data_IF_439155318668
#
_entry.id   IF_439155318668
#
_cell.length_a   1.000
_cell.length_b   1.000
_cell.length_c   1.000
_cell.angle_alpha   90.00
_cell.angle_beta   90.00
_cell.angle_gamma   90.00
#
_symmetry.space_group_name_H-M   'P 1'
#
loop_
_entity.id
_entity.type
_entity.pdbx_description
1 polymer ?
#
# COMPACT_ATOMS: atom_id res chain seq x y z
N UNK A 1 0.89 -29.06 40.17
CA UNK A 1 1.80 -29.92 40.17
C UNK A 1 2.38 -29.77 38.88
N UNK A 2 2.89 -28.60 38.32
CA UNK A 2 3.77 -29.10 37.23
C UNK A 2 4.40 -30.14 37.11
N UNK A 3 4.44 -30.78 35.62
CA UNK A 3 5.42 -31.85 35.92
C UNK A 3 6.78 -31.56 35.05
N UNK A 4 7.68 -32.28 35.52
CA UNK A 4 8.72 -31.71 35.15
C UNK A 4 9.23 -32.83 33.65
N UNK A 5 9.82 -31.82 32.97
CA UNK A 5 10.07 -33.11 31.40
C UNK A 5 11.56 -33.23 31.26
N UNK A 6 12.48 -34.18 30.88
CA UNK A 6 13.29 -34.09 30.07
C UNK A 6 13.74 -33.62 28.84
N UNK A 7 14.89 -33.36 28.24
CA UNK A 7 14.94 -33.13 26.39
C UNK A 7 14.26 -34.00 25.65
N UNK A 8 15.06 -35.67 26.41
CA UNK A 8 14.91 -36.76 26.14
C UNK A 8 12.53 -37.24 25.70
N UNK A 9 12.30 -36.94 27.28
CA UNK A 9 11.08 -37.33 27.20
C UNK A 9 10.24 -36.56 25.93
N UNK A 10 10.69 -35.07 26.16
CA UNK A 10 10.24 -34.04 24.87
C UNK A 10 9.85 -34.41 23.47
N UNK A 11 11.42 -35.00 23.43
CA UNK A 11 11.68 -35.25 22.11
C UNK A 11 10.92 -37.02 21.74
N UNK A 12 10.48 -37.15 22.53
CA UNK A 12 9.73 -38.53 22.38
C UNK A 12 8.26 -38.11 21.81
N UNK A 13 7.94 -36.96 21.96
CA UNK A 13 6.47 -36.89 21.70
C UNK A 13 6.79 -36.03 20.17
N UNK A 14 6.77 -36.47 19.37
CA UNK A 14 7.17 -36.10 18.19
C UNK A 14 6.03 -36.56 17.30
N UNK A 15 5.14 -37.33 17.08
CA UNK A 15 4.05 -37.61 16.46
C UNK A 15 2.84 -36.70 15.96
N UNK A 16 2.19 -36.97 15.33
CA UNK A 16 0.66 -36.01 14.92
C UNK A 16 -0.21 -36.04 16.30
N UNK A 17 -0.50 -37.21 16.57
CA UNK A 17 -1.09 -37.46 17.98
C UNK A 17 -0.81 -37.73 18.86
N UNK A 18 0.81 -37.43 18.99
CA UNK A 18 1.44 -37.08 20.48
C UNK A 18 2.72 -35.94 20.15
N UNK A 19 2.37 -34.45 20.32
CA UNK A 19 3.30 -33.45 19.73
C UNK A 19 3.36 -32.41 20.85
N UNK A 20 4.22 -32.56 21.35
CA UNK A 20 5.12 -31.40 22.49
C UNK A 20 6.19 -30.75 21.59
N UNK A 21 6.01 -29.39 22.37
CA UNK A 21 7.40 -28.42 22.37
C UNK A 21 7.75 -27.81 23.32
N UNK A 22 9.01 -27.38 23.31
CA UNK A 22 9.66 -26.50 24.33
C UNK A 22 9.56 -25.08 23.98
N UNK A 23 8.88 -24.09 24.88
CA UNK A 23 9.42 -22.39 24.05
C UNK A 23 9.70 -22.06 25.83
N UNK A 24 10.87 -21.30 25.72
CA UNK A 24 11.81 -20.79 27.10
C UNK A 24 11.76 -21.91 28.41
N UNK A 25 11.83 -23.08 27.93
CA UNK A 25 11.92 -24.02 29.20
C UNK A 25 10.72 -23.80 29.58
N UNK A 26 9.78 -24.19 29.04
CA UNK A 26 8.53 -24.41 29.46
C UNK A 26 7.99 -25.14 28.30
N UNK A 27 6.99 -26.30 28.45
CA UNK A 27 6.74 -28.15 27.80
C UNK A 27 5.02 -27.56 27.27
N UNK A 28 4.74 -27.76 26.21
CA UNK A 28 3.46 -27.51 25.59
C UNK A 28 3.02 -28.31 24.90
N UNK A 29 1.52 -29.30 25.29
CA UNK A 29 1.25 -29.94 24.57
C UNK A 29 0.36 -29.67 23.57
N UNK A 30 0.38 -29.36 22.17
CA UNK A 30 0.20 -29.07 21.32
C UNK A 30 -0.84 -30.12 20.09
N UNK A 31 -1.03 -31.48 20.98
CA UNK A 31 -1.60 -32.71 19.97
C UNK A 31 -2.71 -31.98 19.20
N UNK A 32 -4.27 -31.57 20.22
CA UNK A 32 -5.33 -31.29 19.97
C UNK A 32 -5.17 -29.66 19.15
N UNK A 33 -4.12 -28.82 19.53
CA UNK A 33 -4.10 -27.58 18.92
C UNK A 33 -3.16 -27.28 17.53
N UNK A 34 -3.09 -28.34 17.16
CA UNK A 34 -2.24 -27.98 15.81
C UNK A 34 -3.16 -27.90 14.57
N UNK A 35 -4.84 -28.47 14.48
CA UNK A 35 -5.74 -28.45 13.85
C UNK A 35 -6.14 -26.65 14.07
N UNK A 36 -5.89 -25.73 14.92
CA UNK A 36 -6.64 -25.01 15.35
C UNK A 36 -5.60 -23.23 15.13
N UNK A 37 -3.98 -24.16 14.87
CA UNK A 37 -3.24 -22.91 14.55
C UNK A 37 -3.02 -22.47 13.28
N UNK A 38 -3.37 -21.11 13.47
CA UNK A 38 -3.24 -20.38 12.10
C UNK A 38 -2.48 -20.50 10.88
N UNK A 39 -1.17 -20.92 11.28
CA UNK A 39 -0.12 -21.33 10.54
C UNK A 39 -0.01 -22.86 10.23
N UNK A 40 -0.85 -23.96 10.26
CA UNK A 40 -1.72 -24.69 9.96
C UNK A 40 -0.62 -25.99 10.44
N UNK A 41 -1.07 -27.04 10.50
CA UNK A 41 -0.24 -27.82 11.33
C UNK A 41 0.67 -28.42 11.23
N UNK A 42 1.22 -28.59 9.56
CA UNK A 42 2.99 -28.76 9.46
C UNK A 42 3.61 -28.03 10.11
N UNK A 43 3.19 -26.96 10.14
CA UNK A 43 4.81 -26.12 10.87
C UNK A 43 5.36 -26.87 12.28
N UNK A 44 3.68 -27.09 12.95
CA UNK A 44 4.01 -27.40 14.11
C UNK A 44 4.65 -29.01 14.25
N UNK A 45 4.28 -29.74 13.75
CA UNK A 45 4.56 -31.23 13.29
C UNK A 45 6.05 -31.38 12.66
N UNK A 46 6.71 -30.42 12.34
CA UNK A 46 8.34 -29.89 11.78
C UNK A 46 9.08 -29.74 13.23
N UNK A 47 8.68 -29.55 13.98
CA UNK A 47 9.28 -28.23 15.51
C UNK A 47 8.76 -29.59 16.24
N UNK A 48 7.54 -30.50 16.18
CA UNK A 48 7.66 -31.41 17.36
C UNK A 48 8.79 -32.20 18.24
N UNK A 49 8.52 -32.35 19.61
CA UNK A 49 9.66 -32.94 20.22
C UNK A 49 11.22 -31.96 20.23
N UNK A 50 10.93 -30.87 19.66
CA UNK A 50 12.09 -30.05 19.81
C UNK A 50 11.82 -28.51 20.61
N UNK A 51 12.91 -28.08 20.75
CA UNK A 51 13.15 -26.44 21.58
C UNK A 51 12.77 -25.71 20.08
N UNK A 52 11.41 -25.33 20.56
CA UNK A 52 11.04 -23.94 19.70
C UNK A 52 11.24 -22.48 19.61
N UNK A 53 11.71 -22.33 20.61
CA UNK A 53 11.60 -21.12 21.60
C UNK A 53 11.67 -20.03 19.93
N UNK A 54 13.32 -20.09 19.75
CA UNK A 54 13.51 -19.37 18.22
C UNK A 54 12.25 -19.12 17.25
N UNK A 55 11.72 -20.37 16.81
CA UNK A 55 10.64 -20.17 15.75
C UNK A 55 9.64 -19.59 16.62
N UNK A 56 8.93 -19.75 17.44
CA UNK A 56 8.08 -18.88 18.20
C UNK A 56 8.36 -17.58 18.27
N UNK A 57 9.28 -17.15 18.77
CA UNK A 57 9.44 -15.31 19.31
C UNK A 57 9.86 -14.73 17.81
N UNK A 58 9.88 -15.62 16.86
CA UNK A 58 10.16 -15.06 15.13
C UNK A 58 8.80 -14.94 14.78
N UNK A 59 7.69 -15.72 15.13
CA UNK A 59 6.60 -15.47 14.71
C UNK A 59 5.24 -15.26 15.33
N UNK A 60 5.60 -15.02 16.78
CA UNK A 60 4.56 -14.47 18.18
C UNK A 60 5.28 -13.99 18.77
N UNK A 61 4.82 -13.40 19.73
CA UNK A 61 4.39 -12.25 20.88
C UNK A 61 4.24 -13.01 22.05
N UNK A 62 4.49 -11.97 23.62
CA UNK A 62 4.59 -12.72 24.74
C UNK A 62 3.22 -12.55 24.97
N UNK A 63 1.87 -11.75 24.57
CA UNK A 63 0.46 -11.31 24.27
C UNK A 63 0.08 -13.33 23.77
N UNK A 64 0.79 -13.72 23.40
CA UNK A 64 0.18 -15.04 22.43
C UNK A 64 0.70 -16.26 23.62
N UNK A 65 2.03 -16.05 24.16
CA UNK A 65 1.96 -17.02 25.35
C UNK A 65 0.84 -17.08 26.46
N UNK A 66 0.70 -15.70 26.95
CA UNK A 66 -0.15 -15.29 27.86
C UNK A 66 -0.94 -16.05 27.65
N UNK A 67 -1.65 -15.17 26.81
CA UNK A 67 -3.02 -16.01 26.12
C UNK A 67 -3.60 -17.65 26.50
N UNK A 68 -2.49 -18.65 25.81
CA UNK A 68 -2.56 -19.74 25.65
C UNK A 68 -1.48 -20.66 26.79
N UNK A 69 -0.78 -19.99 27.38
CA UNK A 69 -0.58 -20.74 28.40
C UNK A 69 -1.10 -21.43 29.33
N UNK A 70 -2.31 -21.19 30.05
CA UNK A 70 -2.82 -21.90 31.35
C UNK A 70 -3.50 -22.76 30.29
N UNK A 71 -4.04 -23.10 29.21
CA UNK A 71 -4.51 -24.10 28.15
C UNK A 71 -3.97 -24.99 27.72
N UNK A 72 -2.30 -24.71 27.39
CA UNK A 72 -1.85 -26.33 26.43
C UNK A 72 -0.30 -26.01 27.24
N UNK A 73 0.33 -25.40 28.41
CA UNK A 73 1.44 -25.76 29.29
C UNK A 73 1.21 -27.28 30.12
N UNK A 74 1.61 -28.28 30.01
CA UNK A 74 1.71 -29.54 30.83
C UNK A 74 2.93 -29.35 31.31
N UNK A 75 4.46 -28.62 31.08
CA UNK A 75 4.96 -28.72 32.54
C UNK A 75 6.36 -27.70 32.05
N UNK A 76 7.36 -28.23 32.52
CA UNK A 76 8.81 -27.19 32.08
C UNK A 76 9.80 -28.15 32.15
N UNK A 77 10.79 -27.72 31.57
CA UNK A 77 12.27 -28.60 31.42
C UNK A 77 12.95 -28.96 33.15
N UNK A 78 13.65 -30.19 33.26
CA UNK A 78 14.11 -30.20 34.52
C UNK A 78 15.47 -29.35 34.56
N UNK A 79 15.95 -28.54 33.42
CA UNK A 79 17.15 -27.45 33.57
C UNK A 79 16.46 -26.71 33.69
N UNK A 80 15.68 -26.00 33.78
CA UNK A 80 14.87 -24.82 34.69
C UNK A 80 15.07 -24.88 35.99
N UNK A 81 16.09 -24.75 36.55
CA UNK A 81 16.63 -24.75 38.14
C UNK A 81 16.69 -23.08 37.83
N UNK A 82 16.00 -22.50 38.99
CA UNK A 82 16.15 -20.92 38.94
C UNK A 82 17.25 -19.86 38.66
N UNK A 83 17.44 -19.73 37.48
CA UNK A 83 17.92 -18.00 37.07
C UNK A 83 17.31 -17.02 37.50
N UNK A 84 17.67 -16.25 38.26
CA UNK A 84 16.93 -14.70 38.26
C UNK A 84 17.09 -14.20 36.79
N UNK A 85 16.34 -13.04 36.52
CA UNK A 85 16.21 -12.42 34.92
C UNK A 85 17.56 -12.06 34.82
N UNK A 86 18.02 -11.77 34.02
CA UNK A 86 19.25 -11.05 33.44
C UNK A 86 19.36 -9.66 33.40
N UNK A 87 20.05 -8.86 34.53
CA UNK A 87 19.95 -7.46 34.48
C UNK A 87 20.04 -6.36 33.13
N UNK A 88 18.99 -5.66 33.22
CA UNK A 88 18.92 -5.00 32.37
C UNK A 88 20.18 -3.89 31.71
N UNK A 89 20.92 -3.75 30.98
CA UNK A 89 21.96 -2.81 30.59
C UNK A 89 21.43 -1.36 31.04
N UNK A 90 22.79 -0.50 31.18
CA UNK A 90 22.85 0.27 32.75
C UNK A 90 21.49 1.85 31.92
N UNK A 91 20.93 2.12 32.44
CA UNK A 91 20.39 3.43 32.12
C UNK A 91 21.40 4.81 32.35
N UNK A 92 21.21 5.76 30.75
CA UNK A 92 21.63 6.83 31.13
C UNK A 92 21.27 7.95 32.66
N UNK A 93 21.92 8.86 32.53
CA UNK A 93 21.40 9.53 33.88
C UNK A 93 19.81 9.95 33.14
N UNK A 94 19.57 10.75 34.86
CA UNK A 94 17.69 10.84 34.87
C UNK A 94 17.90 12.56 33.87
N UNK A 95 17.24 12.48 32.92
CA UNK A 95 17.33 14.43 32.66
C UNK A 95 15.87 14.54 33.80
N UNK A 96 16.12 15.69 34.19
CA UNK A 96 14.99 16.93 35.34
C UNK A 96 13.10 16.10 34.87
N UNK A 97 12.84 15.92 35.60
CA UNK A 97 11.05 15.95 36.15
C UNK A 97 10.67 17.19 35.39
N UNK A 98 10.31 17.04 34.26
CA UNK A 98 9.21 18.03 33.72
C UNK A 98 7.99 17.50 33.77
N UNK A 99 7.43 18.34 34.33
CA UNK A 99 5.54 18.39 35.55
C UNK A 99 4.93 17.12 34.27
N UNK A 100 3.84 16.18 34.72
CA UNK A 100 2.99 16.12 33.93
C UNK A 100 2.14 17.14 34.12
N UNK A 101 1.91 17.65 32.79
CA UNK A 101 0.46 18.44 32.12
C UNK A 101 -1.08 17.46 31.82
N UNK A 102 -1.92 17.45 33.12
CA UNK A 102 -3.41 16.98 32.98
C UNK A 102 -3.76 17.94 32.06
N UNK A 103 -4.15 18.04 30.48
CA UNK A 103 -5.43 19.11 30.22
C UNK A 103 -6.82 18.77 31.15
N UNK A 104 -6.79 19.51 31.97
CA UNK A 104 -8.18 20.32 32.00
C UNK A 104 -8.76 21.65 31.07
N UNK A 105 -9.99 20.62 30.44
CA UNK A 105 -11.06 21.40 29.81
C UNK A 105 -11.34 22.47 30.67
N UNK A 106 -11.09 24.08 30.82
CA UNK A 106 -11.19 25.19 30.81
C UNK A 106 -11.92 25.67 29.38
N UNK A 107 -13.38 26.22 29.54
CA UNK A 107 -14.02 26.83 28.91
C UNK A 107 -13.57 28.15 28.66
N UNK A 108 -12.54 28.87 27.24
CA UNK A 108 -12.59 29.72 27.44
C UNK A 108 -11.37 29.86 26.01
N UNK A 109 -12.04 29.25 24.60
CA UNK A 109 -11.20 29.64 23.14
C UNK A 109 -11.26 31.30 23.12
N UNK A 110 -10.38 31.63 22.98
CA UNK A 110 -10.25 33.01 22.55
C UNK A 110 -9.39 32.70 21.47
N UNK A 111 -10.43 33.49 20.26
CA UNK A 111 -9.73 33.24 18.99
C UNK A 111 -8.70 34.67 18.70
N UNK A 112 -7.78 34.07 17.73
CA UNK A 112 -6.60 35.23 17.56
C UNK A 112 -7.48 36.40 16.99
N UNK A 113 -7.67 37.51 17.15
CA UNK A 113 -8.52 38.59 16.65
C UNK A 113 -7.64 38.96 15.73
N UNK A 114 -7.86 39.36 14.18
CA UNK A 114 -7.21 39.75 13.41
C UNK A 114 -6.31 40.49 13.14
N UNK A 115 -4.85 40.94 12.70
CA UNK A 115 -4.32 42.21 12.92
C UNK A 115 -4.63 43.46 11.60
N UNK A 116 -4.61 44.47 11.83
CA UNK A 116 -5.25 45.29 10.83
C UNK A 116 -4.59 45.62 9.96
N UNK A 117 -4.55 44.47 9.00
CA UNK A 117 -3.83 43.97 7.79
C UNK A 117 -5.26 43.53 6.78
N UNK A 118 -6.17 42.92 7.65
CA UNK A 118 -7.60 42.34 7.39
C UNK A 118 -8.91 43.26 6.69
N UNK A 119 -8.68 44.08 6.03
CA UNK A 119 -8.99 45.06 5.42
C UNK A 119 -9.19 44.52 3.76
N UNK A 120 -10.17 44.33 3.53
CA UNK A 120 -10.96 43.58 2.05
C UNK A 120 -10.84 41.89 1.74
N UNK A 121 -11.11 41.15 2.83
CA UNK A 121 -11.87 39.96 2.28
C UNK A 121 -13.25 40.37 2.33
N UNK A 122 -13.12 39.81 0.57
CA UNK A 122 -14.72 39.82 -0.33
C UNK A 122 -15.43 38.73 0.46
N UNK A 123 -16.70 38.88 0.78
CA UNK A 123 -17.25 37.57 1.62
C UNK A 123 -17.27 36.89 0.87
N UNK A 124 -16.28 35.57 0.01
CA UNK A 124 -17.07 34.53 -0.80
C UNK A 124 -18.22 33.96 -0.61
N UNK A 125 -19.34 34.08 -1.35
CA UNK A 125 -20.54 34.08 -1.88
C UNK A 125 -20.74 32.16 -1.62
N UNK A 126 -21.43 31.83 -0.94
CA UNK A 126 -21.54 30.29 -0.99
C UNK A 126 -22.20 30.03 -2.17
N UNK A 127 -21.47 28.36 -2.82
CA UNK A 127 -21.85 28.06 -3.87
C UNK A 127 -23.36 27.84 -3.98
N UNK A 128 -23.84 27.43 -5.10
CA UNK A 128 -25.07 27.08 -5.23
C UNK A 128 -24.97 25.56 -4.62
N UNK A 129 -26.42 25.32 -4.29
CA UNK A 129 -26.52 23.68 -4.06
C UNK A 129 -26.44 22.96 -5.36
N UNK A 130 -26.06 21.78 -5.24
CA UNK A 130 -25.98 20.82 -6.42
C UNK A 130 -25.94 19.21 -5.34
N UNK A 131 -26.96 18.42 -6.31
CA UNK A 131 -26.61 17.62 -6.17
C UNK A 131 -28.38 16.21 -5.63
N UNK A 132 -28.45 15.51 -4.82
CA UNK A 132 -30.05 14.90 -4.19
C UNK A 132 -30.26 16.02 -3.21
N UNK A 133 -30.06 16.34 -2.79
CA UNK A 133 -30.14 17.64 -1.57
C UNK A 133 -30.92 16.56 -0.40
N UNK A 134 -30.85 15.07 -0.60
CA UNK A 134 -30.47 14.30 0.65
C UNK A 134 -29.42 15.06 1.63
N UNK A 135 -29.90 14.71 2.72
CA UNK A 135 -29.38 15.15 3.39
C UNK A 135 -27.94 13.71 4.11
N UNK A 136 -27.08 14.49 4.21
CA UNK A 136 -25.84 13.40 4.10
C UNK A 136 -24.78 12.64 2.95
N UNK A 137 -26.37 12.64 2.13
CA UNK A 137 -26.03 12.29 0.60
C UNK A 137 -25.25 12.99 -0.47
N UNK A 138 -24.27 14.13 -0.48
CA UNK A 138 -23.26 15.34 -0.70
C UNK A 138 -22.71 15.48 0.34
N UNK A 139 -21.73 16.34 -0.18
CA UNK A 139 -20.58 16.96 0.99
C UNK A 139 -21.23 18.32 1.24
N UNK A 140 -21.48 18.96 2.54
CA UNK A 140 -21.69 19.95 2.92
C UNK A 140 -21.12 21.83 2.45
N UNK A 141 -20.44 21.39 1.89
CA UNK A 141 -19.20 22.39 1.17
C UNK A 141 -19.82 22.53 0.16
N UNK A 142 -20.36 21.71 -0.51
CA UNK A 142 -21.25 21.63 -1.46
C UNK A 142 -22.78 22.30 -1.54
N UNK A 143 -23.35 22.22 -0.68
CA UNK A 143 -24.84 21.82 -0.35
C UNK A 143 -25.65 23.73 -0.04
N UNK A 144 -24.49 24.18 0.81
CA UNK A 144 -24.60 25.23 1.67
C UNK A 144 -23.46 25.83 2.27
N UNK A 145 -22.38 25.31 2.82
CA UNK A 145 -21.51 25.95 3.80
C UNK A 145 -20.34 26.42 2.64
N UNK A 146 -19.85 26.91 3.25
CA UNK A 146 -18.71 28.25 2.55
C UNK A 146 -17.06 27.45 2.80
N UNK A 147 -16.62 26.81 2.02
CA UNK A 147 -15.22 25.92 2.68
C UNK A 147 -13.78 27.00 1.67
N UNK A 148 -12.91 27.05 2.98
CA UNK A 148 -12.02 27.92 2.16
C UNK A 148 -10.76 27.38 1.37
N UNK A 149 -11.05 25.75 0.94
CA UNK A 149 -10.79 25.10 0.04
C UNK A 149 -11.16 24.62 -1.06
N UNK A 150 -12.22 25.02 -0.97
CA UNK A 150 -13.80 24.40 -2.24
C UNK A 150 -14.35 25.70 -3.14
N UNK A 151 -13.98 25.66 -4.09
CA UNK A 151 -14.62 27.05 -5.15
C UNK A 151 -15.42 26.71 -6.41
N UNK A 152 -15.60 27.91 -7.15
CA UNK A 152 -16.33 27.01 -8.09
C UNK A 152 -15.78 25.95 -9.39
N UNK A 153 -14.18 25.99 -9.13
CA UNK A 153 -13.90 24.88 -10.41
C UNK A 153 -13.94 23.82 -9.39
N UNK A 154 -13.90 23.46 -8.80
CA UNK A 154 -14.18 22.32 -8.04
C UNK A 154 -15.66 21.43 -8.18
N UNK A 155 -16.52 22.88 -7.79
CA UNK A 155 -18.17 22.31 -7.97
C UNK A 155 -18.15 22.10 -9.70
N UNK A 156 -17.39 22.73 -10.50
CA UNK A 156 -17.32 22.28 -12.04
C UNK A 156 -17.14 21.11 -12.35
N UNK A 157 -15.93 20.30 -11.65
CA UNK A 157 -15.65 19.30 -11.89
C UNK A 157 -16.52 18.05 -11.41
N UNK A 158 -17.05 18.49 -10.01
CA UNK A 158 -17.42 17.23 -9.21
C UNK A 158 -18.87 16.86 -10.31
N UNK A 159 -19.55 18.22 -11.01
CA UNK A 159 -20.68 18.16 -11.84
C UNK A 159 -20.44 17.39 -12.96
N UNK A 160 -19.30 17.73 -13.90
CA UNK A 160 -18.68 16.91 -14.53
C UNK A 160 -18.77 15.23 -14.70
N UNK A 161 -17.70 15.35 -13.80
CA UNK A 161 -17.14 13.95 -13.14
C UNK A 161 -18.68 12.95 -12.60
N UNK A 162 -19.89 13.52 -12.15
CA UNK A 162 -20.77 13.13 -12.16
C UNK A 162 -21.39 13.08 -12.92
N UNK A 163 -21.79 13.38 -13.61
CA UNK A 163 -22.55 13.40 -15.12
C UNK A 163 -22.54 11.97 -16.03
N UNK A 164 -20.54 12.00 -16.29
CA UNK A 164 -20.20 11.02 -16.77
C UNK A 164 -20.75 9.83 -15.83
N UNK A 165 -20.09 9.90 -14.31
CA UNK A 165 -20.43 8.80 -13.65
C UNK A 165 -21.84 8.29 -13.82
N UNK A 166 -22.86 8.55 -13.18
CA UNK A 166 -24.15 8.32 -13.44
C UNK A 166 -24.67 8.01 -14.79
N UNK A 167 -24.33 8.48 -16.38
CA UNK A 167 -24.20 8.27 -17.76
C UNK A 167 -23.97 6.90 -17.89
N UNK A 168 -22.45 6.62 -17.55
CA UNK A 168 -22.12 5.42 -18.87
C UNK A 168 -21.16 4.53 -17.57
N UNK A 169 -21.25 4.94 -16.07
CA UNK A 169 -20.63 4.09 -15.82
C UNK A 169 -21.80 3.45 -14.38
N UNK A 170 -22.12 3.73 -13.27
CA UNK A 170 -23.13 3.78 -12.53
C UNK A 170 -24.25 2.38 -13.17
N UNK A 171 -24.90 2.76 -14.24
CA UNK A 171 -26.07 1.34 -14.50
C UNK A 171 -25.21 0.38 -15.32
N UNK A 172 -23.97 -0.23 -15.21
CA UNK A 172 -23.35 -1.16 -15.46
C UNK A 172 -22.18 -1.50 -14.75
N UNK A 173 -21.71 -0.71 -13.67
CA UNK A 173 -20.45 -0.92 -12.50
C UNK A 173 -21.12 -2.69 -11.85
N UNK A 174 -22.04 -3.26 -11.33
CA UNK A 174 -22.66 -4.18 -11.01
C UNK A 174 -21.86 -5.28 -11.88
N UNK A 175 -22.41 -5.27 -13.33
CA UNK A 175 -22.55 -6.62 -14.43
C UNK A 175 -20.66 -6.18 -14.40
N UNK A 176 -19.67 -5.17 -14.31
CA UNK A 176 -18.50 -5.16 -14.62
C UNK A 176 -17.92 -5.86 -14.00
N UNK A 177 -18.35 -5.96 -12.14
CA UNK A 177 -17.86 -6.71 -10.67
C UNK A 177 -18.16 -7.64 -11.38
N UNK A 178 -19.24 -8.21 -11.26
CA UNK A 178 -19.54 -9.85 -11.29
C UNK A 178 -18.45 -10.13 -12.71
N UNK A 179 -19.10 -9.75 -13.65
CA UNK A 179 -17.94 -10.05 -14.99
C UNK A 179 -16.22 -10.06 -14.88
N UNK A 180 -15.98 -9.47 -13.77
CA UNK A 180 -14.85 -9.24 -13.52
C UNK A 180 -13.70 -8.40 -14.55
N UNK A 181 -14.78 -7.87 -14.67
CA UNK A 181 -13.67 -6.10 -15.64
C UNK A 181 -14.57 -5.33 -16.24
N UNK A 182 -13.94 -4.14 -15.76
CA UNK A 182 -14.38 -2.63 -16.52
C UNK A 182 -13.97 -2.69 -18.34
N UNK A 183 -15.07 -2.41 -18.99
CA UNK A 183 -14.60 -2.27 -20.42
C UNK A 183 -13.21 -0.97 -20.83
N UNK A 184 -12.74 -1.33 -21.83
CA UNK A 184 -11.42 -0.64 -22.24
C UNK A 184 -11.69 0.47 -22.47
N UNK A 185 -12.88 0.67 -23.02
CA UNK A 185 -13.49 1.98 -23.33
C UNK A 185 -13.46 3.46 -22.30
N UNK A 186 -14.27 2.68 -20.97
CA UNK A 186 -14.15 3.11 -19.94
C UNK A 186 -12.55 4.16 -19.40
N UNK A 187 -11.77 3.07 -19.66
CA UNK A 187 -10.32 3.49 -19.01
C UNK A 187 -9.83 4.58 -20.00
N UNK A 188 -10.36 4.52 -21.33
CA UNK A 188 -9.70 5.47 -22.66
C UNK A 188 -10.57 6.62 -22.15
N UNK A 189 -11.54 6.56 -21.91
CA UNK A 189 -12.08 7.64 -21.31
C UNK A 189 -11.62 8.75 -20.27
N UNK A 190 -11.04 7.99 -19.18
CA UNK A 190 -9.97 8.64 -18.26
C UNK A 190 -9.26 9.65 -19.09
N UNK A 191 -8.38 8.85 -20.08
CA UNK A 191 -7.58 9.95 -20.48
C UNK A 191 -7.87 10.74 -21.25
N UNK A 192 -8.87 10.53 -21.96
CA UNK A 192 -9.31 11.39 -23.36
C UNK A 192 -9.95 12.83 -22.76
N UNK A 193 -10.77 12.63 -21.31
CA UNK A 193 -11.04 13.26 -20.60
C UNK A 193 -9.70 14.46 -19.84
N UNK A 194 -8.96 13.90 -19.78
CA UNK A 194 -7.79 14.42 -19.28
C UNK A 194 -8.08 14.36 -17.67
N UNK A 195 -8.67 13.36 -17.07
CA UNK A 195 -8.81 13.06 -15.49
C UNK A 195 -7.03 12.29 -14.98
N UNK A 196 -7.16 11.36 -15.97
CA UNK A 196 -5.99 10.63 -15.59
C UNK A 196 -3.90 11.80 -15.32
N UNK A 197 -4.27 12.56 -16.02
CA UNK A 197 -3.27 13.63 -16.07
C UNK A 197 -3.38 14.29 -14.93
N UNK A 198 -4.48 14.57 -14.09
CA UNK A 198 -5.03 15.16 -13.01
C UNK A 198 -4.63 14.40 -11.87
N UNK A 199 -4.35 13.24 -12.01
CA UNK A 199 -4.21 11.84 -11.15
C UNK A 199 -2.87 11.67 -10.16
N UNK A 200 -2.01 12.65 -10.80
CA UNK A 200 -0.50 12.21 -10.64
C UNK A 200 0.30 12.81 -9.15
N UNK A 201 -0.85 13.50 -8.34
CA UNK A 201 -0.11 14.22 -7.16
C UNK A 201 0.97 15.12 -7.54
N UNK A 202 0.44 15.70 -8.56
CA UNK A 202 1.57 17.09 -8.91
C UNK A 202 0.84 18.05 -9.79
N UNK A 203 1.94 19.16 -10.16
CA UNK A 203 0.78 20.18 -11.36
C UNK A 203 0.35 19.37 -12.44
N UNK A 204 -0.77 20.07 -13.07
CA UNK A 204 -1.28 19.16 -14.43
C UNK A 204 -0.33 19.26 -15.22
N UNK A 205 0.27 18.05 -16.15
CA UNK A 205 1.05 18.07 -17.15
C UNK A 205 1.05 18.42 -18.31
N UNK A 206 0.29 19.86 -18.12
CA UNK A 206 -0.14 20.06 -19.70
C UNK A 206 0.49 19.45 -20.87
N UNK A 207 1.96 19.64 -20.90
CA UNK A 207 2.86 19.97 -21.88
C UNK A 207 3.54 18.16 -22.38
N UNK A 208 2.39 17.49 -21.56
CA UNK A 208 2.93 16.12 -21.75
C UNK A 208 1.09 15.20 -22.51
N UNK A 209 0.13 15.69 -22.55
CA UNK A 209 -0.99 15.20 -22.89
C UNK A 209 -1.66 16.77 -23.91
N UNK A 210 -2.28 16.74 -24.96
CA UNK A 210 -3.12 17.14 -25.39
C UNK A 210 -4.49 17.78 -24.61
N UNK A 211 -4.92 16.53 -24.24
CA UNK A 211 -6.48 15.94 -23.15
C UNK A 211 -6.38 17.05 -22.05
N UNK A 212 -7.42 17.74 -22.27
CA UNK A 212 -7.99 18.28 -21.07
C UNK A 212 -9.16 18.08 -19.81
N UNK A 213 -9.47 18.44 -18.64
CA UNK A 213 -10.71 18.20 -18.46
C UNK A 213 -11.06 19.80 -18.73
N UNK A 214 -12.50 19.44 -18.80
CA UNK A 214 -13.27 20.57 -19.62
C UNK A 214 -13.84 21.51 -18.42
N UNK A 215 -13.84 21.65 -17.60
CA UNK A 215 -14.62 22.52 -16.39
C UNK A 215 -13.39 23.00 -15.79
N UNK A 216 -12.02 22.63 -15.60
CA UNK A 216 -10.87 23.03 -15.10
C UNK A 216 -9.79 23.64 -15.98
N UNK A 217 -9.36 24.83 -16.28
CA UNK A 217 -7.77 24.68 -16.79
C UNK A 217 -6.71 24.29 -16.09
N UNK A 218 -5.90 23.48 -16.77
CA UNK A 218 -4.57 23.04 -15.98
C UNK A 218 -3.60 23.90 -14.83
N UNK A 219 -3.76 25.31 -14.79
CA UNK A 219 -3.09 26.03 -14.16
C UNK A 219 -4.05 26.40 -12.71
N UNK A 220 -5.41 26.08 -12.81
CA UNK A 220 -6.07 26.11 -11.69
C UNK A 220 -6.48 24.66 -10.88
N UNK A 221 -5.70 23.86 -11.45
CA UNK A 221 -5.30 22.78 -11.05
C UNK A 221 -4.73 21.99 -9.31
N UNK A 222 -5.29 21.39 -8.32
CA UNK A 222 -4.87 21.69 -7.20
C UNK A 222 -5.14 20.10 -6.60
N UNK A 223 -5.00 19.40 -5.61
CA UNK A 223 -4.75 18.26 -4.93
C UNK A 223 -6.46 17.89 -4.59
N UNK A 224 -7.30 19.17 -4.17
CA UNK A 224 -8.80 19.03 -4.13
C UNK A 224 -9.45 19.01 -5.26
N UNK A 225 -9.26 18.82 -6.33
CA UNK A 225 -9.50 18.35 -7.91
C UNK A 225 -9.55 17.21 -7.83
N UNK A 226 -7.70 16.58 -7.76
CA UNK A 226 -7.75 15.01 -7.76
C UNK A 226 -8.44 14.17 -6.87
N UNK A 227 -8.73 14.85 -5.71
CA UNK A 227 -9.42 14.27 -4.24
C UNK A 227 -10.81 13.73 -4.82
N UNK A 228 -11.56 14.85 -5.33
CA UNK A 228 -12.96 15.27 -6.36
C UNK A 228 -13.18 13.96 -7.11
N UNK A 229 -12.20 13.60 -7.99
CA UNK A 229 -12.24 12.87 -9.67
C UNK A 229 -11.85 11.01 -8.73
N UNK A 230 -11.58 10.82 -7.24
CA UNK A 230 -11.38 9.66 -6.82
C UNK A 230 -12.82 9.69 -5.73
N UNK A 231 -13.53 10.87 -5.77
CA UNK A 231 -14.59 10.55 -4.42
C UNK A 231 -15.97 10.38 -5.56
N UNK A 232 -15.92 11.03 -6.86
CA UNK A 232 -17.03 10.69 -7.59
C UNK A 232 -17.17 9.54 -7.99
N UNK A 233 -15.77 9.05 -8.44
CA UNK A 233 -15.74 7.54 -8.85
C UNK A 233 -15.94 6.59 -7.98
N UNK A 234 -15.69 6.95 -6.51
CA UNK A 234 -16.55 6.04 -5.56
C UNK A 234 -18.13 6.23 -5.04
N UNK A 235 -19.05 6.91 -5.61
CA UNK A 235 -19.72 6.65 -5.87
C UNK A 235 -20.78 5.97 -6.36
N UNK A 236 -20.22 5.07 -6.98
CA UNK A 236 -20.69 4.18 -7.50
C UNK A 236 -20.68 3.07 -7.01
N UNK A 237 -20.19 3.15 -5.35
CA UNK A 237 -20.04 1.66 -4.47
C UNK A 237 -19.05 0.49 -4.83
N UNK A 238 -18.12 0.32 -6.20
CA UNK A 238 -17.34 -0.18 -6.15
C UNK A 238 -16.14 -0.17 -6.09
N UNK A 239 -15.33 -0.67 -5.18
CA UNK A 239 -13.73 -0.89 -5.21
C UNK A 239 -13.23 -1.40 -6.45
N UNK A 240 -14.02 -2.30 -6.93
CA UNK A 240 -13.31 -2.85 -8.28
C UNK A 240 -13.35 -2.27 -9.36
N UNK A 241 -13.74 -1.48 -9.92
CA UNK A 241 -13.86 -0.16 -10.19
C UNK A 241 -13.13 0.67 -9.79
N UNK A 242 -12.96 1.64 -9.04
CA UNK A 242 -12.13 2.05 -8.57
C UNK A 242 -10.66 1.93 -8.61
N UNK A 243 -10.56 0.54 -8.18
CA UNK A 243 -8.71 -0.06 -8.08
C UNK A 243 -8.50 -0.16 -10.02
N UNK A 244 -9.51 -0.39 -11.00
CA UNK A 244 -9.32 -0.79 -12.17
C UNK A 244 -8.56 0.87 -12.96
N UNK A 245 -9.31 1.94 -12.29
CA UNK A 245 -9.15 2.96 -12.87
C UNK A 245 -8.03 3.95 -12.47
N UNK A 246 -7.85 3.83 -11.38
CA UNK A 246 -7.23 4.66 -10.50
C UNK A 246 -5.81 3.96 -9.94
N UNK A 247 -6.33 2.42 -9.76
CA UNK A 247 -5.56 2.05 -8.28
C UNK A 247 -3.91 2.20 -8.96
N UNK A 248 -3.97 1.35 -10.14
CA UNK A 248 -2.55 1.08 -10.43
C UNK A 248 -1.63 2.16 -11.02
N UNK A 249 -2.82 2.57 -11.58
CA UNK A 249 -1.84 4.22 -11.97
C UNK A 249 -1.92 4.78 -10.95
N UNK A 250 -2.42 5.57 -10.23
CA UNK A 250 -2.19 6.57 -8.97
C UNK A 250 -1.07 6.43 -8.27
N UNK A 251 -0.70 4.84 -8.08
CA UNK A 251 0.73 4.83 -7.07
C UNK A 251 1.73 4.08 -8.29
N UNK A 252 1.40 3.76 -9.59
CA UNK A 252 2.78 2.97 -10.40
C UNK A 252 3.23 4.01 -11.04
N UNK A 253 2.15 5.33 -11.58
CA UNK A 253 2.96 6.40 -12.59
C UNK A 253 3.35 7.68 -11.56
N UNK A 254 3.26 7.92 -10.41
CA UNK A 254 4.08 9.06 -9.74
C UNK A 254 5.49 8.84 -9.56
N UNK A 255 6.01 7.38 -9.47
CA UNK A 255 7.52 7.04 -9.38
C UNK A 255 7.65 7.60 -10.41
N UNK A 256 7.66 6.83 -11.62
CA UNK A 256 8.02 7.41 -13.16
C UNK A 256 8.15 8.85 -13.21
N UNK A 257 7.12 9.46 -12.90
CA UNK A 257 7.50 11.13 -13.62
C UNK A 257 8.01 12.01 -11.92
N UNK A 258 7.94 11.20 -11.07
CA UNK A 258 9.14 11.78 -9.95
C UNK A 258 10.78 11.75 -10.46
N UNK A 259 11.06 10.34 -10.26
CA UNK A 259 12.56 9.28 -10.44
C UNK A 259 12.83 9.50 -11.74
N UNK A 260 12.06 9.15 -12.89
CA UNK A 260 12.46 8.85 -14.49
C UNK A 260 13.27 9.69 -14.98
N UNK A 261 13.78 9.26 -15.74
CA UNK A 261 14.86 9.82 -16.99
C UNK A 261 13.79 10.79 -17.62
N UNK A 262 14.06 12.02 -18.01
CA UNK A 262 13.42 13.03 -18.73
C UNK A 262 12.76 12.16 -19.98
N UNK A 263 14.08 11.55 -20.33
CA UNK A 263 14.40 10.74 -21.72
C UNK A 263 12.34 9.54 -21.77
N UNK A 264 12.94 8.80 -21.01
CA UNK A 264 11.37 7.70 -20.46
C UNK A 264 10.47 8.34 -20.50
N UNK A 265 10.37 9.32 -19.39
CA UNK A 265 9.09 10.23 -19.30
C UNK A 265 8.61 10.56 -20.27
N UNK A 266 9.19 11.53 -21.65
CA UNK A 266 8.54 11.79 -22.64
C UNK A 266 8.09 10.83 -23.56
N UNK A 267 8.88 9.69 -23.81
CA UNK A 267 8.72 8.34 -24.43
C UNK A 267 7.08 7.64 -23.84
N UNK A 268 6.82 7.60 -22.67
CA UNK A 268 5.96 6.56 -22.18
C UNK A 268 4.83 7.50 -21.51
N UNK A 269 4.75 8.44 -21.02
CA UNK A 269 4.30 8.94 -20.24
C UNK A 269 2.81 9.66 -21.42
N UNK A 270 3.05 10.27 -22.48
CA UNK A 270 1.84 10.67 -23.31
C UNK A 270 1.18 9.26 -23.62
N UNK A 271 1.48 8.41 -23.91
CA UNK A 271 0.45 7.14 -23.78
C UNK A 271 -0.29 6.65 -23.01
N UNK A 272 0.31 6.62 -21.59
CA UNK A 272 -0.30 6.53 -20.13
C UNK A 272 -1.89 7.68 -20.42
N UNK A 273 -1.23 9.02 -19.83
CA UNK A 273 -2.10 9.66 -20.07
C UNK A 273 -3.04 9.98 -21.09
N UNK A 274 -3.33 9.47 -22.23
CA UNK A 274 -4.05 9.41 -23.35
C UNK A 274 -4.66 7.76 -22.86
N UNK A 275 -4.73 7.37 -22.14
CA UNK A 275 -5.67 5.85 -21.81
C UNK A 275 -5.39 5.06 -22.75
N UNK A 276 -3.93 4.83 -23.51
CA UNK A 276 -3.57 4.01 -24.52
C UNK A 276 -2.79 2.47 -23.51
N UNK A 277 -2.24 3.31 -22.90
CA UNK A 277 -1.54 2.61 -21.63
C UNK A 277 -1.74 2.63 -20.38
N UNK A 278 -1.11 1.33 -19.80
CA UNK A 278 -1.57 1.12 -18.24
C UNK A 278 -0.66 1.18 -17.55
N UNK A 279 -0.35 1.64 -16.47
CA UNK A 279 0.64 0.74 -15.49
C UNK A 279 0.45 0.56 -14.44
N UNK A 280 1.31 -0.08 -13.66
CA UNK A 280 0.83 -0.71 -11.86
C UNK A 280 2.08 -0.58 -11.69
N UNK A 281 2.36 -0.75 -9.68
CA UNK A 281 3.09 -0.83 -9.07
C UNK A 281 3.46 -2.14 -8.86
N UNK A 282 4.44 -2.92 -8.88
CA UNK A 282 4.75 -3.84 -8.77
C UNK A 282 5.78 -4.57 -7.52
N UNK A 283 5.41 -4.07 -6.27
CA UNK A 283 6.48 -4.66 -4.91
C UNK A 283 6.08 -5.57 -4.69
N UNK A 284 5.01 -6.21 -3.87
CA UNK A 284 4.47 -7.21 -2.77
C UNK A 284 4.70 -8.50 -3.65
N UNK A 285 5.63 -9.37 -2.92
CA UNK A 285 5.96 -11.12 -3.11
C UNK A 285 5.27 -11.81 -2.65
N UNK A 286 5.28 -13.03 -2.91
CA UNK A 286 4.39 -14.30 -2.19
C UNK A 286 5.20 -14.29 -0.83
N UNK A 287 6.13 -14.12 -0.42
CA UNK A 287 6.94 -13.94 0.76
C UNK A 287 7.48 -12.73 1.63
N UNK A 288 6.99 -12.11 1.00
CA UNK A 288 7.15 -10.21 1.39
C UNK A 288 6.10 -9.36 1.34
N UNK A 289 5.15 -9.11 2.14
CA UNK A 289 4.45 -8.00 2.28
C UNK A 289 4.52 -6.94 2.69
N UNK A 290 4.34 -7.00 4.32
CA UNK A 290 4.94 -6.54 5.12
C UNK A 290 6.46 -5.75 5.30
N UNK A 291 7.27 -6.84 4.75
CA UNK A 291 8.86 -6.68 4.98
C UNK A 291 9.31 -6.62 3.43
N UNK A 292 9.12 -5.75 2.99
CA UNK A 292 9.36 -5.42 1.63
C UNK A 292 10.99 -5.33 1.72
N UNK A 293 11.57 -5.08 2.39
CA UNK A 293 12.93 -5.01 2.36
C UNK A 293 13.85 -6.50 2.17
N UNK A 294 13.24 -7.47 2.83
CA UNK A 294 13.68 -8.70 2.09
C UNK A 294 12.84 -9.34 1.09
N UNK A 295 12.53 -8.51 -0.39
CA UNK A 295 12.08 -8.88 -1.45
C UNK A 295 13.24 -9.81 -2.16
N UNK A 296 12.84 -10.57 -3.00
CA UNK A 296 13.69 -11.45 -3.41
C UNK A 296 13.51 -11.70 -4.90
N UNK A 297 12.68 -10.90 -5.55
CA UNK A 297 12.73 -10.51 -7.16
C UNK A 297 14.30 -10.01 -7.18
N UNK A 298 14.89 -10.20 -8.05
CA UNK A 298 16.21 -9.96 -8.52
C UNK A 298 16.68 -9.35 -9.58
N UNK A 299 17.11 -8.04 -10.09
CA UNK A 299 17.61 -7.98 -11.15
C UNK A 299 19.22 -7.69 -11.13
N UNK A 300 20.31 -8.49 -11.92
CA UNK A 300 21.16 -8.82 -11.96
C UNK A 300 22.08 -8.43 -13.05
N UNK A 301 22.70 -7.22 -13.27
CA UNK A 301 23.37 -6.36 -14.35
C UNK A 301 23.97 -7.18 -15.62
N UNK A 302 23.79 -6.77 -16.23
CA UNK A 302 24.88 -7.55 -17.84
C UNK A 302 26.47 -7.52 -17.01
N UNK A 303 27.15 -8.23 -17.97
CA UNK A 303 28.57 -8.02 -18.22
C UNK A 303 28.87 -6.75 -18.98
N UNK A 304 28.10 -6.13 -19.77
CA UNK A 304 27.88 -4.80 -20.70
C UNK A 304 27.38 -3.63 -20.26
N UNK A 305 26.58 -4.30 -18.65
CA UNK A 305 26.38 -2.74 -18.07
C UNK A 305 25.30 -2.05 -18.68
N UNK A 306 24.99 -2.88 -19.69
CA UNK A 306 23.33 -2.09 -20.22
C UNK A 306 22.19 -2.44 -20.02
N UNK A 307 22.02 -3.14 -19.68
CA UNK A 307 20.46 -4.04 -19.19
C UNK A 307 20.45 -4.96 -17.55
N UNK A 308 19.88 -4.61 -16.94
CA UNK A 308 19.27 -5.65 -15.77
C UNK A 308 18.36 -7.12 -16.65
N UNK A 309 18.79 -8.29 -16.06
CA UNK A 309 18.32 -9.57 -15.87
C UNK A 309 17.08 -9.48 -15.15
N UNK A 310 15.87 -9.38 -14.83
CA UNK A 310 14.92 -9.97 -13.40
C UNK A 310 14.58 -10.77 -13.58
N UNK A 311 14.50 -11.41 -12.46
CA UNK A 311 13.74 -12.77 -12.48
C UNK A 311 13.45 -12.64 -10.96
N UNK A 312 12.14 -13.55 -10.66
CA UNK A 312 11.34 -13.67 -9.94
C UNK A 312 9.80 -13.10 -9.71
N UNK A 313 8.91 -13.27 -8.72
CA UNK A 313 7.68 -13.21 -9.06
C UNK A 313 6.93 -11.88 -7.83
N UNK A 314 5.95 -11.25 -8.35
CA UNK A 314 5.23 -10.31 -7.79
C UNK A 314 3.57 -10.84 -7.40
N UNK A 315 3.26 -10.87 -6.41
CA UNK A 315 1.59 -10.73 -5.95
C UNK A 315 0.82 -9.66 -5.37
N UNK A 316 -0.62 -10.12 -5.47
CA UNK A 316 -1.56 -8.76 -5.58
C UNK A 316 -1.33 -7.55 -5.87
N UNK A 317 -1.13 -7.38 -8.05
CA UNK A 317 -1.03 -6.54 -8.26
C UNK A 317 -1.74 -6.26 -9.25
N UNK A 318 -2.57 -5.02 -8.34
CA UNK A 318 -3.63 -4.30 -8.76
C UNK A 318 -3.28 -3.75 -10.91
N UNK A 319 -4.32 -3.94 -11.33
CA UNK A 319 -4.42 -3.77 -12.87
C UNK A 319 -3.07 -4.71 -13.39
N UNK A 320 -2.30 -4.96 -13.13
CA UNK A 320 -1.21 -5.98 -13.37
C UNK A 320 -1.79 -7.12 -14.83
N UNK A 321 -2.64 -7.65 -14.91
CA UNK A 321 -3.22 -8.34 -16.28
C UNK A 321 -3.47 -7.37 -17.20
N UNK A 322 -3.41 -6.10 -17.11
CA UNK A 322 -4.02 -5.10 -18.22
C UNK A 322 -2.10 -4.27 -18.51
N UNK A 323 -1.39 -4.31 -17.61
CA UNK A 323 -0.34 -3.13 -17.68
C UNK A 323 0.30 -2.98 -18.91
N UNK A 324 0.94 -2.67 -19.22
CA UNK A 324 1.91 -2.27 -20.41
C UNK A 324 3.51 -2.11 -19.62
N UNK A 325 2.94 -1.62 -18.23
CA UNK A 325 4.35 -1.12 -17.65
C UNK A 325 3.85 -0.96 -16.13
N UNK A 326 5.52 -1.94 -15.79
CA UNK A 326 5.70 -2.57 -13.86
C UNK A 326 6.44 -1.27 -13.17
N UNK A 327 5.64 -0.70 -12.21
CA UNK A 327 7.20 0.09 -11.57
C UNK A 327 7.62 -0.96 -10.48
N UNK A 328 8.50 -1.66 -10.74
CA UNK A 328 8.94 -2.86 -9.81
C UNK A 328 10.17 -2.73 -8.87
N UNK A 329 9.29 -3.32 -7.69
CA UNK A 329 11.21 -2.97 -6.57
C UNK A 329 11.74 -4.56 -6.65
N UNK A 330 13.08 -4.26 -6.93
CA UNK A 330 13.74 -5.61 -7.56
C UNK A 330 14.96 -5.05 -6.18
N UNK A 331 15.56 -6.35 -6.28
CA UNK A 331 16.86 -6.86 -5.88
C UNK A 331 18.13 -6.64 -6.54
N UNK A 332 18.50 -5.17 -6.62
CA UNK A 332 19.99 -5.16 -7.25
C UNK A 332 21.38 -5.21 -6.37
N UNK A 333 21.04 -5.30 -5.00
CA UNK A 333 22.63 -4.92 -4.54
C UNK A 333 22.09 -6.20 -2.88
N UNK A 334 22.86 -6.02 -1.90
CA UNK A 334 22.66 -6.75 -1.34
C UNK A 334 21.68 -6.87 -0.03
N UNK A 335 21.66 -7.51 0.95
CA UNK A 335 20.30 -7.41 1.64
C UNK A 335 20.09 -6.76 2.37
N UNK A 336 18.46 -6.54 3.15
CA UNK A 336 17.82 -4.80 3.79
C UNK A 336 17.79 -4.05 2.50
N UNK A 337 16.74 -2.65 2.82
CA UNK A 337 16.42 -1.94 2.47
C UNK A 337 17.43 -1.17 1.27
N UNK A 338 18.72 -1.08 1.86
CA UNK A 338 19.86 -0.68 0.98
C UNK A 338 20.34 -1.56 -0.36
N UNK A 339 19.95 -2.38 -0.40
CA UNK A 339 19.85 -3.42 -1.74
C UNK A 339 18.61 -2.99 -2.91
N UNK A 340 17.39 -2.58 -2.57
CA UNK A 340 16.27 -2.69 -3.17
C UNK A 340 16.64 -1.34 -4.29
N UNK A 341 16.16 -1.60 -5.83
CA UNK A 341 15.87 -1.21 -6.83
C UNK A 341 14.69 -1.13 -7.63
N UNK A 342 14.42 0.54 -8.30
CA UNK A 342 12.98 0.59 -8.44
C UNK A 342 13.45 0.64 -9.98
N UNK A 343 12.76 -0.27 -10.73
CA UNK A 343 12.47 -0.10 -12.49
C UNK A 343 11.38 0.17 -12.60
N UNK A 344 11.09 0.25 -14.00
CA UNK A 344 10.29 0.45 -14.58
C UNK A 344 9.97 -0.95 -15.76
N UNK A 345 9.66 -1.79 -15.75
CA UNK A 345 9.92 -2.84 -16.89
C UNK A 345 8.65 -3.14 -17.54
N UNK A 346 8.78 -3.24 -19.03
CA UNK A 346 7.80 -2.96 -19.71
C UNK A 346 7.20 -4.55 -20.21
N UNK A 347 6.00 -4.78 -20.66
CA UNK A 347 5.40 -5.65 -20.73
C UNK A 347 6.11 -6.57 -22.17
N UNK A 348 6.46 -7.59 -21.96
CA UNK A 348 7.36 -8.39 -23.22
C UNK A 348 7.82 -9.55 -22.84
N UNK A 349 8.78 -10.22 -23.21
CA UNK A 349 9.41 -11.53 -23.48
C UNK A 349 9.62 -12.02 -21.43
N UNK A 350 9.27 -12.93 -21.62
CA UNK A 350 9.81 -13.36 -20.16
C UNK A 350 8.97 -12.75 -19.01
N UNK A 351 7.70 -11.65 -19.64
CA UNK A 351 7.09 -11.46 -18.62
C UNK A 351 5.20 -12.43 -18.26
N UNK A 352 4.78 -13.04 -17.67
CA UNK A 352 4.21 -13.78 -17.26
C UNK A 352 2.42 -13.05 -16.30
N UNK A 353 1.23 -13.06 -16.49
CA UNK A 353 0.71 -12.27 -15.75
C UNK A 353 -0.18 -13.59 -15.69
N UNK A 354 -0.79 -13.85 -13.87
CA UNK A 354 -1.90 -14.70 -13.74
C UNK A 354 -3.13 -13.68 -13.08
N UNK A 355 -4.72 -14.03 -13.67
CA UNK A 355 -5.24 -13.43 -12.09
C UNK A 355 -5.55 -14.20 -11.39
N UNK A 356 -5.89 -13.62 -10.16
CA UNK A 356 -5.77 -13.62 -8.60
C UNK A 356 -7.60 -13.35 -8.72
N UNK A 357 -8.35 -15.29 -8.44
CA UNK A 357 -9.50 -14.59 -7.49
C UNK A 357 -9.60 -14.01 -5.93
N UNK A 358 -9.86 -13.43 -6.10
CA UNK A 358 -9.88 -12.43 -4.78
C UNK A 358 -11.71 -12.31 -4.06
N UNK A 359 -11.78 -12.06 -2.82
CA UNK A 359 -13.18 -12.02 -2.16
C UNK A 359 -13.77 -11.23 -2.96
N UNK A 360 -13.45 -10.02 -3.58
CA UNK A 360 -14.25 -9.00 -3.17
C UNK A 360 -13.19 -7.79 -4.44
N UNK A 361 -13.70 -6.74 -4.63
CA UNK A 361 -13.11 -5.99 -5.95
C UNK A 361 -12.50 -6.68 -7.39
N UNK A 362 -13.75 -7.40 -7.88
CA UNK A 362 -13.30 -8.52 -8.60
C UNK A 362 -12.95 -7.72 -9.79
N UNK A 363 -13.34 -6.45 -10.28
CA UNK A 363 -12.81 -6.11 -11.71
C UNK A 363 -11.91 -5.13 -11.75
N UNK A 364 -10.80 -4.95 -10.16
CA UNK A 364 -9.53 -4.44 -10.41
C UNK A 364 -8.57 -5.33 -10.63
N UNK A 365 -8.51 -6.54 -11.32
CA UNK A 365 -7.44 -7.20 -12.06
C UNK A 365 -6.24 -7.39 -11.15
N UNK A 366 -6.41 -8.06 -9.74
CA UNK A 366 -5.49 -8.13 -9.22
C UNK A 366 -4.91 -9.63 -9.85
N UNK A 367 -3.72 -9.54 -9.63
CA UNK A 367 -2.74 -10.53 -10.37
C UNK A 367 -1.45 -10.78 -9.94
N UNK A 368 -0.91 -11.75 -10.19
CA UNK A 368 0.14 -12.47 -9.91
C UNK A 368 1.04 -12.23 -11.37
N UNK A 369 2.47 -11.85 -11.17
CA UNK A 369 3.11 -11.49 -12.05
C UNK A 369 4.49 -12.47 -11.93
N UNK A 370 4.79 -13.19 -12.88
CA UNK A 370 5.98 -13.55 -13.08
C UNK A 370 6.81 -12.99 -14.04
N UNK A 371 8.30 -12.82 -13.89
CA UNK A 371 9.49 -12.18 -14.39
C UNK A 371 10.59 -13.11 -14.60
N UNK A 372 11.09 -13.82 -15.67
CA UNK A 372 12.27 -15.00 -16.21
C UNK A 372 12.69 -14.48 -17.53
N UNK A 373 13.92 -14.13 -16.96
CA UNK A 373 15.12 -13.58 -17.74
C UNK A 373 14.52 -12.47 -18.67
N UNK A 374 13.83 -11.03 -17.93
CA UNK A 374 13.34 -10.29 -18.52
C UNK A 374 14.96 -9.14 -18.59
N UNK A 375 14.69 -8.54 -19.71
CA UNK A 375 15.71 -7.64 -20.22
C UNK A 375 15.32 -6.20 -20.19
N UNK A 376 15.73 -5.83 -18.80
CA UNK A 376 15.07 -4.21 -18.86
C UNK A 376 16.52 -3.09 -18.68
N UNK A 377 16.23 -2.42 -19.69
CA UNK A 377 17.40 -1.47 -20.16
C UNK A 377 17.92 -0.38 -18.77
N UNK A 378 19.28 -0.04 -18.75
CA UNK A 378 19.46 0.67 -17.62
C UNK A 378 18.66 2.12 -17.41
N UNK A 379 18.35 2.42 -18.29
CA UNK A 379 17.42 3.72 -18.72
C UNK A 379 16.27 3.50 -18.19
N UNK A 380 15.75 2.71 -17.87
CA UNK A 380 14.75 2.43 -16.91
C UNK A 380 14.90 1.94 -15.31
N UNK A 381 15.93 2.55 -15.09
CA UNK A 381 16.06 2.62 -13.56
C UNK A 381 15.44 4.13 -13.15
N UNK A 382 14.33 3.88 -12.10
CA UNK A 382 13.85 4.64 -11.11
C UNK A 382 14.56 5.35 -10.47
N UNK A 383 15.21 6.72 -10.32
CA UNK A 383 15.89 7.63 -9.23
C UNK A 383 17.34 6.05 -9.13
N UNK A 384 18.27 6.03 -8.27
CA UNK A 384 19.56 5.30 -7.97
C UNK A 384 19.36 4.13 -7.48
N UNK A 385 20.27 3.78 -8.27
CA UNK A 385 20.28 1.86 -7.69
C UNK A 385 20.50 2.06 -6.46
N UNK A 386 19.85 1.07 -5.91
CA UNK A 386 19.98 0.43 -4.34
C UNK A 386 19.38 1.76 -3.49
N UNK A 387 18.75 2.66 -3.99
CA UNK A 387 18.27 3.52 -2.99
C UNK A 387 16.67 3.75 -3.34
N UNK A 388 15.83 2.46 -3.62
CA UNK A 388 14.42 2.12 -3.71
C UNK A 388 13.72 2.55 -2.35
N UNK A 389 14.71 2.72 -0.96
CA UNK A 389 13.68 3.45 -0.17
C UNK A 389 13.71 5.01 0.06
N UNK A 390 14.76 5.15 -0.50
CA UNK A 390 15.01 6.54 -0.29
C UNK A 390 13.90 7.50 -0.48
N UNK A 391 13.02 7.90 -0.35
CA UNK A 391 12.37 8.99 -0.03
C UNK A 391 13.01 9.88 0.84
N UNK A 392 13.58 11.21 0.70
CA UNK A 392 14.07 11.71 1.52
C UNK A 392 12.41 12.51 1.99
N UNK A 393 12.28 12.67 3.39
CA UNK A 393 11.35 13.07 3.75
C UNK A 393 11.18 14.77 3.79
N UNK A 394 10.55 15.00 2.96
CA UNK A 394 10.36 16.46 2.65
C UNK A 394 9.96 17.48 3.87
N UNK A 395 10.24 18.65 3.99
CA UNK A 395 9.70 19.52 5.12
C UNK A 395 8.14 19.97 4.59
N UNK A 396 7.60 19.36 3.68
CA UNK A 396 6.86 19.67 2.61
C UNK A 396 5.50 18.59 2.74
N UNK A 397 4.96 18.19 3.45
CA UNK A 397 3.84 16.96 2.81
C UNK A 397 3.60 17.22 1.59
N UNK A 398 4.21 16.72 0.94
CA UNK A 398 4.26 16.28 -0.64
C UNK A 398 4.25 14.81 -0.89
N UNK A 399 2.82 14.38 -1.82
CA UNK A 399 2.58 13.20 -2.33
C UNK A 399 3.75 11.82 -1.79
N UNK A 400 4.84 11.92 -2.42
CA UNK A 400 6.33 10.86 -1.86
C UNK A 400 5.73 10.62 -0.60
N UNK A 401 4.91 10.86 0.42
CA UNK A 401 4.93 10.17 1.48
C UNK A 401 4.08 8.71 1.30
N UNK A 402 3.22 8.66 0.14
CA UNK A 402 2.68 8.00 -0.64
C UNK A 402 3.52 6.24 -0.69
N UNK A 403 4.39 6.43 -1.47
CA UNK A 403 5.01 5.30 -1.84
C UNK A 403 5.40 4.49 -0.71
N UNK A 404 5.91 4.91 0.52
CA UNK A 404 6.64 3.84 1.68
C UNK A 404 5.24 3.39 2.78
N UNK A 405 4.45 4.98 3.49
CA UNK A 405 3.46 4.71 3.65
C UNK A 405 2.13 3.94 2.97
N UNK A 406 1.68 4.03 1.85
CA UNK A 406 0.57 3.23 1.25
C UNK A 406 1.17 1.70 1.27
N UNK A 407 2.26 1.21 0.69
CA UNK A 407 3.52 0.08 0.69
C UNK A 407 3.03 -0.40 2.33
N UNK A 408 3.59 -0.10 3.36
CA UNK A 408 3.23 -0.42 4.62
C UNK A 408 1.69 -0.44 5.04
N UNK A 409 1.05 0.01 4.45
CA UNK A 409 -0.43 0.52 4.89
C UNK A 409 -1.11 -0.81 4.25
N UNK A 410 -1.05 -1.12 2.51
CA UNK A 410 -1.47 -2.21 2.09
C UNK A 410 -1.24 -3.64 2.76
N UNK A 411 -0.05 -3.74 3.40
CA UNK A 411 0.59 -4.71 4.20
C UNK A 411 0.14 -4.93 5.06
N UNK A 412 -0.47 -4.07 5.85
CA UNK A 412 -1.57 -4.38 7.26
C UNK A 412 -2.65 -4.33 7.06
#
# INVERSE_FOLDING_TARGET
MSKTFSLADVASHNKPDNLYIVVDGDVYDLTKFQDEHPGGKKILQRVAGKDASKQFWKYHNEGILKKYKANLQVGSLDSKKAEAPPTPPATPPPAEKKQKVVPQAESGTVAPAPGPAAQKTESAEALDPFGSLIPFADPAWYQSYHSPYFNETHAALRAEVREWVESEIEPYVTEWDEGKKVPDSIYKQMGERGYLAGLLGVKYPAHLTPNRVKSVPPEKWDLFHEMLLTDELSRTGSGGLVWNLIGGFGIGCPPLVKYGKKELVNRILPGILAGDKRICLAITEPDAGSDVANLTCEAKLSEDGKHYIVNGEKKWITNGIWCDYFTTAVRTGGPGMNGVSLLLIERGEGVSTRRMDCQGVWSSGTTYITFEDVKVPVENVLGKPNKGFQGKRPRTRNVGFYFVSWANFCSR
#
